data_IF_505343085493
#
_entry.id   IF_505343085493
#
_cell.length_a   1.000
_cell.length_b   1.000
_cell.length_c   1.000
_cell.angle_alpha   90.00
_cell.angle_beta   90.00
_cell.angle_gamma   90.00
#
_symmetry.space_group_name_H-M   'P 1'
#
loop_
_entity.id
_entity.type
_entity.pdbx_description
1 polymer ?
#
# COMPACT_ATOMS: atom_id res chain seq x y z
N UNK A 1 -73.03 7.15 21.64
CA UNK A 1 -72.46 6.31 20.68
C UNK A 1 -71.37 7.06 20.29
N UNK A 2 -70.32 6.50 20.08
CA UNK A 2 -69.23 7.30 18.86
C UNK A 2 -68.16 8.40 19.18
N UNK A 3 -67.07 8.13 19.09
CA UNK A 3 -65.71 8.89 18.83
C UNK A 3 -64.90 8.72 19.55
N UNK A 4 -64.15 7.21 19.25
CA UNK A 4 -62.67 7.34 17.97
C UNK A 4 -61.93 8.28 18.33
N UNK A 5 -60.43 7.36 19.22
CA UNK A 5 -59.38 8.51 18.63
C UNK A 5 -58.24 7.40 19.23
N UNK A 6 -57.91 7.07 18.53
CA UNK A 6 -56.63 6.04 18.69
C UNK A 6 -55.28 6.09 17.49
N UNK A 7 -55.42 6.88 16.85
CA UNK A 7 -54.06 6.75 15.78
C UNK A 7 -52.90 7.96 15.16
N UNK A 8 -52.09 8.38 16.47
CA UNK A 8 -51.63 9.39 16.02
C UNK A 8 -49.69 8.94 16.13
N UNK A 9 -49.69 8.01 17.29
CA UNK A 9 -47.97 7.94 17.45
C UNK A 9 -47.48 7.27 17.10
N UNK A 10 -47.69 6.61 15.51
CA UNK A 10 -46.86 6.03 15.11
C UNK A 10 -45.95 6.61 13.81
N UNK A 11 -46.37 7.46 13.68
CA UNK A 11 -45.82 8.46 12.54
C UNK A 11 -44.80 9.26 12.63
N UNK A 12 -45.08 9.90 14.16
CA UNK A 12 -43.84 10.96 14.54
C UNK A 12 -42.63 10.02 14.69
N UNK A 13 -42.50 9.02 15.15
CA UNK A 13 -41.34 7.93 15.52
C UNK A 13 -40.84 7.56 14.59
N UNK A 14 -41.37 7.33 13.16
CA UNK A 14 -40.79 6.72 12.09
C UNK A 14 -40.14 8.45 10.98
N UNK A 15 -40.89 9.29 11.40
CA UNK A 15 -40.67 10.89 10.85
C UNK A 15 -39.47 11.63 11.32
N UNK A 16 -38.77 10.96 12.94
CA UNK A 16 -38.22 11.64 13.68
C UNK A 16 -36.96 10.38 13.21
N UNK A 17 -37.19 9.08 12.92
CA UNK A 17 -35.89 8.59 12.83
C UNK A 17 -35.51 8.52 11.18
N UNK A 18 -36.27 8.54 10.30
CA UNK A 18 -35.96 9.18 9.03
C UNK A 18 -35.18 10.47 8.64
N UNK A 19 -35.62 11.64 9.39
CA UNK A 19 -35.14 12.85 9.86
C UNK A 19 -33.62 12.91 10.49
N UNK A 20 -33.53 12.08 11.31
CA UNK A 20 -32.04 11.59 12.03
C UNK A 20 -30.89 11.06 10.91
N UNK A 21 -32.00 10.25 10.24
CA UNK A 21 -31.00 9.72 9.29
C UNK A 21 -30.49 10.02 7.88
N UNK A 22 -31.80 11.37 7.54
CA UNK A 22 -31.36 12.42 6.97
C UNK A 22 -30.11 13.15 6.97
N UNK A 23 -30.25 13.61 8.49
CA UNK A 23 -29.15 14.44 8.96
C UNK A 23 -27.50 13.67 8.75
N UNK A 24 -27.80 12.14 9.37
CA UNK A 24 -26.41 12.05 9.10
C UNK A 24 -26.13 11.87 7.99
N UNK A 25 -26.79 11.32 7.05
CA UNK A 25 -26.16 11.48 5.92
C UNK A 25 -25.81 12.60 5.08
N UNK A 26 -26.49 13.59 5.27
CA UNK A 26 -26.03 15.14 5.36
C UNK A 26 -24.61 15.15 5.85
N UNK A 27 -24.30 14.82 7.25
CA UNK A 27 -23.11 14.77 7.88
C UNK A 27 -22.28 13.96 7.52
N UNK A 28 -22.52 13.01 7.01
CA UNK A 28 -21.55 12.16 6.18
C UNK A 28 -21.33 12.49 5.31
N UNK A 29 -22.37 13.20 4.57
CA UNK A 29 -21.90 13.42 3.17
C UNK A 29 -20.62 14.97 3.21
N UNK A 30 -20.78 15.66 3.89
CA UNK A 30 -20.47 16.61 4.45
C UNK A 30 -18.55 16.55 4.82
N UNK A 31 -18.73 15.42 5.94
CA UNK A 31 -17.64 14.90 6.34
C UNK A 31 -16.72 13.97 5.29
N UNK A 32 -17.50 13.93 4.02
CA UNK A 32 -16.99 13.10 3.45
C UNK A 32 -16.55 13.92 2.10
N UNK A 33 -16.93 14.64 2.07
CA UNK A 33 -16.58 15.86 0.95
C UNK A 33 -15.60 16.32 1.53
N UNK A 34 -15.07 17.26 2.36
CA UNK A 34 -13.80 17.78 3.32
C UNK A 34 -13.05 16.66 3.75
N UNK A 35 -13.06 15.35 3.54
CA UNK A 35 -12.13 14.01 3.86
C UNK A 35 -11.23 13.75 2.39
N UNK A 36 -12.15 13.74 1.31
CA UNK A 36 -11.59 13.33 -0.08
C UNK A 36 -11.29 14.27 -1.07
N UNK A 37 -10.57 15.61 -0.55
CA UNK A 37 -10.37 16.49 -1.81
C UNK A 37 -8.58 16.28 -1.89
N UNK A 38 -8.53 15.35 -3.05
CA UNK A 38 -6.85 15.93 -3.08
C UNK A 38 -6.99 15.07 -4.20
N UNK A 39 -6.03 15.58 -5.28
CA UNK A 39 -5.95 15.82 -6.47
C UNK A 39 -7.44 15.91 -7.52
N UNK A 40 -7.86 16.59 -8.99
CA UNK A 40 -9.05 16.57 -9.53
C UNK A 40 -9.56 14.95 -9.28
N UNK A 41 -11.26 14.97 -9.15
CA UNK A 41 -11.47 13.62 -9.03
C UNK A 41 -11.56 12.93 -10.40
N UNK A 42 -11.35 12.15 -10.72
CA UNK A 42 -11.54 11.59 -12.35
C UNK A 42 -12.41 11.80 -12.89
N UNK A 43 -12.61 11.89 -13.66
CA UNK A 43 -14.09 12.44 -14.91
C UNK A 43 -14.78 11.27 -15.03
N UNK A 44 -14.33 10.42 -15.15
CA UNK A 44 -14.90 8.73 -14.89
C UNK A 44 -14.32 7.88 -13.97
N UNK A 45 -14.68 7.23 -13.12
CA UNK A 45 -13.73 6.57 -12.04
C UNK A 45 -14.74 5.19 -12.82
N UNK A 46 -15.44 5.23 -13.47
CA UNK A 46 -16.29 3.29 -13.82
C UNK A 46 -16.56 2.75 -12.91
N UNK A 47 -16.68 3.43 -11.65
CA UNK A 47 -17.89 2.56 -10.61
C UNK A 47 -18.45 1.84 -10.65
N UNK A 48 -18.82 1.03 -10.64
CA UNK A 48 -20.04 -0.55 -10.52
C UNK A 48 -20.12 -0.63 -9.03
N UNK A 49 -21.59 -0.84 -8.95
CA UNK A 49 -21.81 -1.24 -7.01
C UNK A 49 -22.99 -2.07 -7.43
N UNK A 50 -22.12 -3.32 -6.46
CA UNK A 50 -23.34 -4.85 -6.58
C UNK A 50 -24.63 -4.12 -5.76
N UNK A 51 -25.63 -4.83 -6.07
CA UNK A 51 -27.30 -4.46 -5.74
C UNK A 51 -27.66 -4.07 -4.60
N UNK A 52 -26.36 -5.00 -3.96
CA UNK A 52 -26.47 -5.76 -1.90
C UNK A 52 -25.46 -4.23 -1.86
N UNK A 53 -24.71 -3.90 -2.34
CA UNK A 53 -23.83 -2.99 -1.85
C UNK A 53 -22.25 -3.80 -1.34
N UNK A 54 -22.21 -5.25 -0.99
CA UNK A 54 -20.97 -5.98 -0.61
C UNK A 54 -19.84 -5.37 -1.17
N UNK A 55 -20.08 -5.51 -2.25
CA UNK A 55 -18.42 -5.48 -3.73
C UNK A 55 -19.04 -4.23 -4.99
N UNK A 56 -17.66 -3.99 -4.70
CA UNK A 56 -17.70 -2.07 -5.29
C UNK A 56 -16.76 -2.15 -6.48
N UNK A 57 -16.78 -1.81 -7.52
CA UNK A 57 -15.61 -1.78 -8.42
C UNK A 57 -15.53 -1.10 -9.14
N UNK A 58 -14.17 -0.70 -9.61
CA UNK A 58 -13.53 0.40 -10.33
C UNK A 58 -12.34 -0.15 -11.80
N UNK A 59 -11.70 0.74 -11.82
CA UNK A 59 -10.74 0.21 -13.01
C UNK A 59 -9.85 -0.54 -12.48
N UNK A 60 -9.20 0.06 -11.31
CA UNK A 60 -7.68 -0.36 -11.07
C UNK A 60 -8.05 -1.21 -9.22
N UNK A 61 -9.34 -0.95 -8.96
CA UNK A 61 -9.76 -1.56 -7.43
C UNK A 61 -11.02 -2.54 -7.43
N UNK A 62 -10.74 -3.48 -6.36
CA UNK A 62 -12.21 -3.93 -6.08
C UNK A 62 -11.89 -3.77 -4.65
N UNK A 63 -13.26 -3.00 -3.97
CA UNK A 63 -13.78 -3.22 -2.74
C UNK A 63 -14.92 -3.65 -2.27
N UNK A 64 -14.30 -4.79 -1.10
CA UNK A 64 -15.63 -5.43 -0.35
C UNK A 64 -15.52 -5.23 1.24
N UNK A 65 -16.83 -5.28 1.55
CA UNK A 65 -16.89 -5.45 3.18
C UNK A 65 -17.17 -6.88 3.44
N UNK A 66 -16.00 -7.03 4.51
CA UNK A 66 -15.98 -8.25 5.08
C UNK A 66 -17.58 -8.85 5.91
N UNK A 67 -17.55 -9.88 6.20
CA UNK A 67 -18.72 -10.85 6.80
C UNK A 67 -18.91 -10.45 7.84
N UNK A 68 -17.52 -9.48 9.18
CA UNK A 68 -17.67 -8.98 10.17
C UNK A 68 -18.29 -7.51 10.11
N UNK A 69 -18.41 -7.16 8.89
CA UNK A 69 -19.22 -5.86 8.56
C UNK A 69 -20.45 -5.70 8.04
N UNK A 70 -21.41 -7.02 7.84
CA UNK A 70 -22.18 -7.23 7.41
C UNK A 70 -23.77 -6.86 7.99
N UNK A 71 -23.45 -6.65 9.41
CA UNK A 71 -24.20 -6.52 10.75
C UNK A 71 -23.76 -5.07 11.84
N UNK A 72 -22.19 -4.31 10.54
CA UNK A 72 -22.22 -3.14 11.53
C UNK A 72 -22.68 -2.16 11.29
N UNK A 73 -23.64 -0.93 12.61
CA UNK A 73 -24.28 0.04 12.60
C UNK A 73 -24.01 0.61 11.24
N UNK A 74 -22.81 0.84 11.32
CA UNK A 74 -22.69 2.30 9.82
C UNK A 74 -22.88 1.06 8.76
N UNK A 75 -23.00 0.47 8.46
CA UNK A 75 -22.79 0.04 7.08
C UNK A 75 -23.88 -0.85 6.97
N UNK A 76 -25.06 -1.66 8.14
CA UNK A 76 -25.99 -2.36 7.99
C UNK A 76 -26.80 -1.90 6.54
N UNK A 77 -27.18 -0.91 5.99
CA UNK A 77 -28.10 -0.92 5.31
C UNK A 77 -26.87 -0.69 3.43
N UNK A 78 -27.56 -1.43 2.13
CA UNK A 78 -27.15 -1.28 1.30
C UNK A 78 -26.52 0.12 0.42
N UNK A 79 -27.45 0.99 0.92
CA UNK A 79 -27.10 2.62 0.78
C UNK A 79 -26.07 3.33 1.61
N UNK A 80 -26.05 2.78 2.80
CA UNK A 80 -24.64 3.55 3.32
C UNK A 80 -23.69 2.68 2.79
N UNK A 81 -23.32 1.53 2.49
CA UNK A 81 -22.17 0.70 1.88
C UNK A 81 -21.88 0.84 0.94
N UNK A 82 -22.91 1.11 -0.29
CA UNK A 82 -22.64 2.21 -1.53
C UNK A 82 -22.30 3.65 -1.36
N UNK A 83 -22.60 4.28 -0.42
CA UNK A 83 -22.34 5.90 -0.26
C UNK A 83 -20.91 5.65 0.12
N UNK A 84 -20.60 4.98 0.68
CA UNK A 84 -19.03 4.92 1.56
C UNK A 84 -18.22 4.26 0.82
N UNK A 85 -18.44 3.46 -0.03
CA UNK A 85 -17.94 2.33 -0.96
C UNK A 85 -17.46 3.32 -1.85
N UNK A 86 -18.58 4.20 -3.13
CA UNK A 86 -18.24 5.22 -3.86
C UNK A 86 -17.18 6.36 -3.45
N UNK A 87 -17.55 6.93 -2.28
CA UNK A 87 -16.29 7.65 -1.91
C UNK A 87 -15.07 6.94 -1.66
N UNK A 88 -14.80 6.21 -1.32
CA UNK A 88 -13.49 4.96 -0.92
C UNK A 88 -12.83 5.05 -2.48
N UNK A 89 -13.49 4.57 -3.50
CA UNK A 89 -13.12 4.31 -4.85
C UNK A 89 -12.42 5.36 -5.26
N UNK A 90 -13.15 6.35 -4.72
CA UNK A 90 -12.65 7.78 -5.99
C UNK A 90 -11.64 8.25 -5.08
N UNK A 91 -11.29 8.23 -3.78
CA UNK A 91 -10.08 8.60 -3.10
C UNK A 91 -9.12 7.23 -3.21
N UNK A 92 -9.51 6.04 -3.71
CA UNK A 92 -8.46 4.52 -4.13
C UNK A 92 -7.92 5.06 -6.08
N UNK A 93 -8.85 5.57 -6.26
CA UNK A 93 -8.55 5.73 -8.28
C UNK A 93 -7.36 7.22 -8.26
N UNK A 94 -7.92 8.32 -7.78
CA UNK A 94 -7.44 9.29 -7.08
C UNK A 94 -5.35 9.18 -6.95
N UNK A 95 -5.42 7.84 -5.75
CA UNK A 95 -4.63 7.81 -5.18
C UNK A 95 -3.51 7.09 -6.21
N UNK A 96 -4.16 5.78 -7.19
CA UNK A 96 -3.46 5.16 -8.32
C UNK A 96 -2.95 6.48 -8.87
N UNK A 97 -3.89 7.48 -10.08
CA UNK A 97 -3.15 7.78 -10.78
C UNK A 97 -1.87 8.82 -9.88
N UNK A 98 -2.22 9.24 -8.95
CA UNK A 98 -0.89 10.26 -8.12
C UNK A 98 0.00 9.15 -7.87
N UNK A 99 0.33 7.31 -7.93
CA UNK A 99 1.18 6.93 -7.65
C UNK A 99 1.86 5.93 -9.31
N UNK A 100 0.70 6.38 -10.32
CA UNK A 100 1.26 6.36 -11.45
C UNK A 100 1.74 7.40 -12.22
N UNK A 101 1.24 8.66 -11.97
CA UNK A 101 2.14 9.48 -12.35
C UNK A 101 4.17 9.94 -11.67
N UNK A 102 4.06 9.31 -10.18
CA UNK A 102 5.03 9.77 -9.78
C UNK A 102 5.83 8.78 -9.92
N UNK A 103 5.17 6.97 -9.87
CA UNK A 103 6.33 6.12 -9.66
C UNK A 103 6.28 5.22 -11.33
N UNK A 104 5.14 5.93 -11.97
CA UNK A 104 4.87 5.07 -13.26
C UNK A 104 4.16 3.21 -13.39
N UNK A 105 4.07 3.46 -11.65
CA UNK A 105 2.82 1.79 -11.79
C UNK A 105 1.57 1.31 -11.89
N UNK A 106 2.26 0.54 -12.90
CA UNK A 106 0.74 -0.20 -13.60
C UNK A 106 0.64 -1.58 -13.45
N UNK A 107 -0.02 -1.87 -12.19
CA UNK A 107 -0.83 -3.71 -11.75
C UNK A 107 -1.16 -3.92 -12.46
N UNK A 108 -0.89 -5.28 -13.39
CA UNK A 108 -1.61 -5.64 -14.29
C UNK A 108 -3.40 -6.64 -13.78
N UNK A 109 -3.03 -6.37 -11.79
CA UNK A 109 -4.51 -7.16 -11.57
C UNK A 109 -5.14 -5.75 -10.47
N UNK A 110 -6.35 -5.69 -10.62
CA UNK A 110 -6.96 -4.92 -9.77
C UNK A 110 -6.56 -5.20 -8.75
N UNK A 111 -6.19 -4.33 -7.70
CA UNK A 111 -6.42 -4.02 -5.85
C UNK A 111 -7.25 -4.82 -5.43
N UNK A 112 -7.58 -5.79 -4.71
CA UNK A 112 -8.81 -6.24 -3.97
C UNK A 112 -8.96 -5.58 -2.64
N UNK A 113 -9.48 -4.78 -2.31
CA UNK A 113 -9.39 -3.92 -1.03
C UNK A 113 -10.38 -4.72 0.00
N UNK A 114 -10.23 -5.49 1.36
CA UNK A 114 -11.03 -5.95 2.06
C UNK A 114 -11.51 -5.07 3.50
N UNK A 115 -12.47 -4.74 3.59
CA UNK A 115 -12.85 -3.76 4.80
C UNK A 115 -13.31 -4.75 6.08
N UNK A 116 -12.56 -4.80 7.11
CA UNK A 116 -13.02 -5.52 8.20
C UNK A 116 -13.09 -4.48 9.28
N UNK A 117 -14.08 -5.15 10.48
CA UNK A 117 -14.06 -4.13 11.77
C UNK A 117 -12.74 -4.68 12.77
N UNK A 118 -12.57 -6.22 12.71
CA UNK A 118 -11.21 -6.68 13.15
C UNK A 118 -10.62 -7.65 11.92
N UNK A 119 -9.75 -7.87 11.69
CA UNK A 119 -8.82 -8.38 11.06
C UNK A 119 -7.51 -9.51 12.14
N UNK A 120 -7.59 -10.60 11.79
CA UNK A 120 -7.03 -11.30 12.99
C UNK A 120 -6.41 -10.95 14.15
N UNK A 121 -8.12 -10.61 14.65
CA UNK A 121 -8.14 -10.16 16.31
C UNK A 121 -7.35 -8.49 16.92
N UNK A 122 -7.04 -7.93 15.58
CA UNK A 122 -6.32 -6.69 15.45
C UNK A 122 -7.71 -5.55 14.96
N UNK A 123 -7.73 -4.54 15.35
CA UNK A 123 -7.95 -2.68 14.51
C UNK A 123 -6.83 -2.43 14.18
N UNK A 124 -5.31 -2.62 14.07
CA UNK A 124 -4.32 -1.72 14.41
C UNK A 124 -3.38 -2.29 13.35
N UNK A 125 -3.73 -3.44 12.30
CA UNK A 125 -2.33 -4.04 11.19
C UNK A 125 -3.72 -3.93 10.15
N UNK A 126 -3.34 -3.49 9.00
CA UNK A 126 -3.69 -3.73 7.88
C UNK A 126 -2.66 -4.68 6.96
N UNK A 127 -2.94 -5.21 6.09
CA UNK A 127 -1.75 -6.43 5.90
C UNK A 127 -2.32 -6.85 3.96
N UNK A 128 -0.95 -6.63 2.97
CA UNK A 128 -1.27 -6.85 1.92
C UNK A 128 -0.51 -8.41 1.28
N UNK A 129 -1.20 -8.86 0.72
CA UNK A 129 -1.04 -10.41 0.06
C UNK A 129 -0.88 -10.43 -1.01
N UNK A 130 -0.01 -10.58 -1.72
CA UNK A 130 0.24 -10.87 -3.44
C UNK A 130 0.38 -12.03 -3.31
N UNK A 131 -1.15 -12.92 -4.37
CA UNK A 131 -1.22 -13.77 -4.50
C UNK A 131 -0.29 -14.58 -5.67
N UNK A 132 0.71 -15.36 -5.91
CA UNK A 132 1.35 -15.76 -7.02
C UNK A 132 1.53 -17.40 -7.19
N UNK A 133 1.46 -17.55 -8.51
CA UNK A 133 2.72 -18.86 -9.05
C UNK A 133 3.74 -18.75 -9.16
N UNK A 134 4.33 -20.05 -9.02
CA UNK A 134 5.59 -20.12 -9.25
C UNK A 134 5.67 -21.03 -11.15
N UNK A 135 5.86 -20.71 -12.25
CA UNK A 135 5.94 -21.34 -13.52
C UNK A 135 7.59 -21.39 -13.82
N UNK A 136 7.44 -22.44 -15.01
CA UNK A 136 8.82 -22.70 -15.32
C UNK A 136 8.60 -22.23 -16.86
N UNK A 137 9.15 -20.97 -17.06
CA UNK A 137 9.56 -20.97 -18.43
C UNK A 137 11.21 -20.60 -18.39
N UNK A 138 11.41 -21.55 -19.72
CA UNK A 138 12.78 -21.45 -20.49
C UNK A 138 13.92 -22.01 -19.32
N UNK A 139 13.41 -22.99 -18.84
CA UNK A 139 14.54 -23.48 -17.29
C UNK A 139 14.35 -22.74 -16.13
N UNK A 140 13.88 -21.53 -16.17
CA UNK A 140 13.90 -20.81 -14.91
C UNK A 140 12.36 -20.58 -14.37
N UNK A 141 12.59 -21.05 -12.87
CA UNK A 141 11.28 -20.40 -12.27
C UNK A 141 10.97 -18.97 -12.40
N UNK A 142 9.86 -18.47 -12.52
CA UNK A 142 9.52 -17.19 -12.42
C UNK A 142 8.21 -17.36 -11.64
N UNK A 143 7.99 -16.24 -10.95
CA UNK A 143 6.76 -16.08 -10.35
C UNK A 143 5.69 -15.08 -10.89
N UNK A 144 4.62 -15.87 -11.26
CA UNK A 144 3.82 -14.99 -11.84
C UNK A 144 2.33 -14.42 -11.23
N UNK A 145 2.08 -13.58 -10.80
CA UNK A 145 1.17 -12.47 -9.94
C UNK A 145 -0.29 -12.94 -10.71
N UNK A 146 -1.17 -13.14 -9.61
CA UNK A 146 -2.47 -13.91 -10.08
C UNK A 146 -2.91 -12.91 -9.43
N UNK A 147 -2.75 -11.93 -8.61
CA UNK A 147 -4.09 -10.74 -7.66
C UNK A 147 -3.00 -10.18 -6.42
N UNK A 148 -3.80 -8.66 -5.99
CA UNK A 148 -3.41 -8.24 -4.78
C UNK A 148 -4.67 -8.11 -4.35
N UNK A 149 -4.29 -8.67 -2.86
CA UNK A 149 -5.57 -8.77 -1.69
C UNK A 149 -4.97 -7.92 -0.64
N UNK A 150 -5.71 -6.87 0.00
CA UNK A 150 -5.65 -5.81 1.23
C UNK A 150 -6.33 -6.25 1.79
N UNK A 151 -6.16 -7.18 3.31
CA UNK A 151 -7.27 -6.95 4.27
C UNK A 151 -7.01 -5.66 5.58
N UNK A 152 -7.81 -5.22 5.47
CA UNK A 152 -8.09 -3.29 5.73
C UNK A 152 -8.93 -3.54 6.86
N UNK A 153 -8.80 -3.19 8.64
CA UNK A 153 -9.45 -2.51 9.54
C UNK A 153 -10.32 -1.16 9.26
N UNK A 154 -11.32 -0.84 9.45
CA UNK A 154 -12.41 0.08 9.28
C UNK A 154 -11.29 1.55 10.02
N UNK A 155 -11.42 1.28 11.20
CA UNK A 155 -10.75 2.39 11.81
C UNK A 155 -8.89 3.02 11.41
N UNK A 156 -8.16 2.19 11.14
CA UNK A 156 -7.31 2.29 9.81
C UNK A 156 -7.66 3.26 8.81
N UNK A 157 -7.77 2.12 8.15
CA UNK A 157 -9.09 2.73 6.32
C UNK A 157 -9.46 4.26 6.63
N UNK A 158 -10.39 4.34 7.52
CA UNK A 158 -10.91 5.79 8.14
C UNK A 158 -10.11 6.72 7.97
N UNK A 159 -8.67 6.62 8.57
CA UNK A 159 -7.89 7.42 8.60
C UNK A 159 -7.14 8.09 7.56
N UNK A 160 -7.38 9.01 7.00
CA UNK A 160 -6.68 9.13 5.30
C UNK A 160 -5.16 9.11 5.65
N UNK A 161 -4.31 9.95 6.06
CA UNK A 161 -2.94 8.92 6.34
C UNK A 161 -2.93 7.55 5.94
N UNK A 162 -2.97 7.14 6.99
CA UNK A 162 -2.51 5.68 7.19
C UNK A 162 -3.45 4.95 5.79
N UNK A 163 -4.72 5.21 5.30
CA UNK A 163 -5.45 4.65 4.54
C UNK A 163 -3.89 4.39 3.61
N UNK A 164 -3.76 5.81 2.84
CA UNK A 164 -3.04 6.61 1.66
C UNK A 164 -1.55 5.60 1.79
N UNK A 165 -0.37 5.61 3.19
CA UNK A 165 0.28 4.68 3.82
C UNK A 165 0.10 3.28 3.17
N UNK A 166 -0.86 2.77 3.78
CA UNK A 166 -0.89 1.09 3.92
C UNK A 166 -1.44 0.89 1.96
N UNK A 167 -2.48 1.71 0.80
CA UNK A 167 -2.67 1.47 0.17
C UNK A 167 -1.52 1.47 -1.16
N UNK A 168 -0.09 2.11 -0.44
CA UNK A 168 0.88 2.45 -1.26
C UNK A 168 1.78 1.20 -1.18
N UNK A 169 1.31 0.19 -0.33
CA UNK A 169 2.30 -1.12 -0.22
C UNK A 169 1.65 -2.23 -1.13
N UNK A 170 0.66 -1.62 -1.69
CA UNK A 170 -0.18 -2.86 -2.44
C UNK A 170 0.49 -2.99 -4.35
N UNK A 171 1.53 -1.48 -4.39
CA UNK A 171 1.92 -1.61 -5.37
C UNK A 171 3.57 -1.89 -5.26
N UNK A 172 4.26 -0.99 -3.97
CA UNK A 172 5.65 -1.56 -3.38
C UNK A 172 5.74 -3.35 -3.32
N UNK A 173 4.96 -3.96 -2.65
CA UNK A 173 5.01 -5.38 -2.29
C UNK A 173 5.22 -6.39 -3.62
N UNK A 174 4.63 -5.81 -5.06
CA UNK A 174 5.11 -6.64 -5.54
C UNK A 174 6.56 -6.57 -6.25
N UNK A 175 7.18 -5.69 -6.30
CA UNK A 175 8.87 -5.50 -6.47
C UNK A 175 9.58 -5.99 -5.65
N UNK A 176 9.13 -6.64 -4.07
CA UNK A 176 9.75 -7.65 -3.14
C UNK A 176 10.91 -6.15 -2.86
N UNK A 177 10.81 -4.96 -2.74
CA UNK A 177 11.43 -4.04 -2.14
C UNK A 177 12.22 -4.36 -0.96
N UNK A 178 13.73 -3.44 -0.37
CA UNK A 178 13.66 -3.42 0.99
C UNK A 178 13.19 -3.12 1.32
N UNK A 179 12.60 -3.06 3.07
CA UNK A 179 11.37 -2.67 3.73
C UNK A 179 12.00 -1.22 4.43
N UNK A 180 13.16 -0.50 4.33
CA UNK A 180 13.36 1.06 4.31
C UNK A 180 12.71 1.33 3.02
N UNK A 181 12.83 1.13 1.75
CA UNK A 181 12.88 1.62 0.55
C UNK A 181 11.05 1.74 0.55
N UNK A 182 10.74 0.44 0.93
CA UNK A 182 9.41 0.60 0.57
C UNK A 182 8.33 1.31 1.76
N UNK A 183 8.58 1.12 2.37
CA UNK A 183 8.02 2.00 4.01
C UNK A 183 8.08 4.04 3.27
N UNK A 184 9.99 4.00 3.10
CA UNK A 184 10.01 5.63 2.22
C UNK A 184 8.75 5.45 1.58
N UNK A 185 8.54 5.13 0.71
CA UNK A 185 7.37 5.40 -0.68
C UNK A 185 6.01 5.48 -0.16
N UNK A 186 5.64 4.42 1.03
CA UNK A 186 4.85 4.83 1.62
C UNK A 186 4.13 5.78 2.82
N UNK A 187 5.41 6.41 3.47
CA UNK A 187 5.29 7.55 4.33
C UNK A 187 5.49 8.72 3.25
N UNK A 188 6.20 8.56 2.22
CA UNK A 188 6.42 9.76 1.20
C UNK A 188 4.58 9.94 0.34
N UNK A 189 4.01 9.05 0.26
CA UNK A 189 2.12 9.00 -0.05
C UNK A 189 1.79 9.85 0.77
N UNK A 190 1.59 9.24 1.99
CA UNK A 190 1.17 9.70 3.21
C UNK A 190 1.30 11.15 3.62
N UNK A 191 2.41 11.75 3.23
CA UNK A 191 2.93 13.32 3.24
C UNK A 191 2.40 13.77 2.19
N UNK A 192 3.05 13.11 1.39
CA UNK A 192 2.40 14.26 -0.20
C UNK A 192 0.94 14.22 -0.73
N UNK A 193 0.26 12.98 -1.03
CA UNK A 193 -0.88 12.76 -1.43
C UNK A 193 -1.31 13.11 -0.36
N UNK A 194 -1.78 12.14 1.02
CA UNK A 194 -2.50 12.45 1.90
C UNK A 194 -2.51 13.64 2.65
N UNK A 195 -1.19 14.69 2.82
CA UNK A 195 -1.02 15.72 4.01
C UNK A 195 -0.84 15.38 5.52
N UNK A 196 -0.43 14.32 5.26
CA UNK A 196 -0.36 13.44 7.00
C UNK A 196 0.91 14.67 7.59
N UNK A 197 1.20 14.10 8.86
CA UNK A 197 1.37 15.43 9.80
C UNK A 197 2.54 14.83 10.81
N UNK A 198 2.26 13.22 10.56
CA UNK A 198 3.53 12.35 11.85
C UNK A 198 4.31 11.96 11.42
N UNK A 199 4.62 12.66 10.44
CA UNK A 199 6.07 12.05 9.53
C UNK A 199 6.60 13.87 8.61
N UNK A 200 7.84 13.48 9.01
CA UNK A 200 8.49 14.82 8.14
C UNK A 200 9.95 14.55 7.54
N UNK A 201 10.63 15.31 6.71
CA UNK A 201 11.59 15.26 6.61
C UNK A 201 12.75 15.71 7.35
N UNK A 202 13.88 14.75 7.83
CA UNK A 202 14.88 14.79 8.87
C UNK A 202 16.58 15.02 7.96
N UNK A 203 17.31 15.97 8.74
CA UNK A 203 18.60 15.66 8.15
C UNK A 203 19.27 14.19 7.82
N UNK A 204 19.54 13.83 6.62
CA UNK A 204 20.18 12.36 6.35
C UNK A 204 21.32 12.33 6.90
N UNK A 205 22.21 13.22 8.10
CA UNK A 205 23.32 13.10 8.60
C UNK A 205 23.39 12.95 10.17
N UNK A 206 21.78 12.85 10.46
CA UNK A 206 21.63 12.28 11.40
C UNK A 206 21.50 10.92 11.91
N UNK A 207 22.26 10.22 11.05
CA UNK A 207 22.17 8.57 11.36
C UNK A 207 22.25 8.01 12.19
N UNK A 208 21.23 7.11 12.83
CA UNK A 208 20.99 6.16 13.46
C UNK A 208 21.89 4.82 13.28
N UNK A 209 22.59 4.48 14.24
CA UNK A 209 23.74 3.18 13.33
C UNK A 209 23.00 1.82 14.64
N UNK A 210 23.58 0.67 13.93
CA UNK A 210 23.39 -0.10 14.36
C UNK A 210 24.73 -0.38 15.20
N UNK A 211 25.02 -1.72 16.08
CA UNK A 211 26.40 -2.44 16.36
C UNK A 211 26.91 -2.43 15.59
N UNK A 212 26.91 -3.07 14.88
CA UNK A 212 27.88 -3.32 13.69
C UNK A 212 28.45 -1.95 12.61
N UNK A 213 27.86 -0.51 13.41
CA UNK A 213 27.82 0.51 12.79
C UNK A 213 27.15 0.77 11.35
N UNK A 214 26.34 -0.24 11.00
CA UNK A 214 25.18 0.06 9.66
C UNK A 214 24.37 1.39 9.91
N UNK A 215 23.49 1.36 8.82
CA UNK A 215 22.28 2.75 9.43
C UNK A 215 20.63 1.42 9.56
N UNK A 216 20.59 2.33 10.50
CA UNK A 216 19.56 1.36 11.38
C UNK A 216 18.35 1.11 10.69
N UNK A 217 18.21 1.85 9.40
CA UNK A 217 16.77 1.90 9.05
C UNK A 217 17.03 0.63 7.71
N UNK A 218 18.84 0.25 7.34
CA UNK A 218 18.83 -1.18 6.27
C UNK A 218 18.28 -2.71 7.24
N UNK A 219 18.34 -2.50 8.35
CA UNK A 219 18.35 -3.65 9.31
C UNK A 219 16.85 -3.56 9.38
N UNK A 220 16.19 -2.80 9.21
CA UNK A 220 14.69 -2.70 9.59
C UNK A 220 13.88 -3.91 8.99
N UNK A 221 12.84 -4.54 9.34
CA UNK A 221 12.05 -5.50 8.39
C UNK A 221 10.38 -4.83 8.09
N UNK A 222 10.74 -3.45 8.62
CA UNK A 222 9.41 -2.44 8.16
C UNK A 222 7.82 -3.12 9.31
N UNK A 223 8.32 -4.32 10.06
CA UNK A 223 7.30 -4.22 11.33
C UNK A 223 6.88 -3.26 12.43
N UNK A 224 5.47 -3.18 12.96
CA UNK A 224 5.17 -2.33 13.95
C UNK A 224 5.43 -3.34 14.90
N UNK A 225 6.83 -3.38 15.08
CA UNK A 225 7.35 -3.45 16.94
C UNK A 225 6.23 -2.95 17.67
N UNK A 226 5.62 -3.66 18.42
CA UNK A 226 4.39 -2.97 18.65
C UNK A 226 4.78 -1.99 20.77
N UNK A 227 4.94 -0.74 19.83
CA UNK A 227 5.23 0.63 20.44
C UNK A 227 5.89 1.41 19.51
N UNK A 228 5.60 2.82 19.40
CA UNK A 228 5.89 3.96 18.55
C UNK A 228 6.94 4.06 19.39
N UNK A 229 8.36 3.64 19.49
CA UNK A 229 9.18 3.91 19.95
C UNK A 229 10.12 4.91 18.63
N UNK A 230 11.04 5.85 19.81
CA UNK A 230 11.24 6.61 19.00
C UNK A 230 12.87 6.17 17.95
N UNK A 231 12.78 5.02 17.82
CA UNK A 231 13.81 4.40 17.00
C UNK A 231 13.03 4.11 15.61
N UNK A 232 11.63 3.70 15.44
CA UNK A 232 10.74 3.44 14.94
C UNK A 232 10.34 4.59 13.86
N UNK A 233 9.77 5.97 14.20
CA UNK A 233 9.57 6.94 14.17
C UNK A 233 10.53 7.75 13.48
N UNK A 234 11.63 7.44 13.95
CA UNK A 234 12.69 8.03 13.21
C UNK A 234 13.05 7.08 12.28
N UNK A 235 12.71 5.86 11.68
CA UNK A 235 12.84 5.30 10.64
C UNK A 235 12.08 5.63 9.52
N UNK A 236 10.41 5.60 9.85
CA UNK A 236 9.74 6.20 8.76
C UNK A 236 10.28 7.42 8.33
N UNK A 237 10.83 8.49 9.36
CA UNK A 237 11.02 10.24 8.74
C UNK A 237 12.51 9.48 7.88
N UNK A 238 13.32 9.21 8.43
CA UNK A 238 14.71 8.77 7.43
C UNK A 238 14.50 8.07 6.53
N UNK A 239 13.47 6.88 5.87
CA UNK A 239 13.33 6.74 4.74
C UNK A 239 12.40 7.26 3.77
N UNK A 240 11.34 7.83 4.27
CA UNK A 240 10.82 9.32 3.58
C UNK A 240 11.80 10.21 3.57
N UNK A 241 13.06 10.55 4.19
CA UNK A 241 13.69 11.83 3.36
C UNK A 241 14.76 11.58 2.55
N UNK A 242 15.15 9.91 2.47
CA UNK A 242 15.72 9.38 1.43
C UNK A 242 15.56 9.30 0.01
N UNK A 243 13.99 9.02 0.02
CA UNK A 243 13.18 8.56 -1.02
C UNK A 243 12.66 10.06 -1.58
N UNK A 244 12.55 11.02 -0.75
CA UNK A 244 12.42 12.16 -0.89
C UNK A 244 13.54 13.22 -1.93
N UNK A 245 14.68 13.50 -1.47
CA UNK A 245 15.88 13.56 -1.67
C UNK A 245 16.20 13.02 -2.48
N UNK A 246 15.69 11.58 -3.07
CA UNK A 246 16.63 11.52 -4.36
C UNK A 246 15.91 11.23 -5.36
N UNK A 247 14.07 12.00 -5.19
CA UNK A 247 13.13 12.45 -6.43
C UNK A 247 13.70 13.99 -6.34
N UNK A 248 14.14 15.04 -5.34
CA UNK A 248 13.99 16.23 -5.71
C UNK A 248 15.52 16.44 -6.34
N UNK A 249 16.51 15.41 -6.04
CA UNK A 249 17.90 15.40 -6.89
C UNK A 249 17.98 15.50 -7.93
N UNK A 250 16.93 14.06 -8.57
CA UNK A 250 17.12 13.85 -9.91
C UNK A 250 15.49 13.93 -10.67
N UNK A 251 14.82 14.59 -10.23
CA UNK A 251 13.64 15.20 -11.20
C UNK A 251 12.11 14.26 -11.41
N UNK A 252 11.07 14.58 -11.66
CA UNK A 252 9.92 13.81 -11.56
C UNK A 252 10.24 12.53 -12.30
N UNK A 253 10.71 12.37 -13.70
CA UNK A 253 11.11 11.22 -14.21
C UNK A 253 12.11 10.36 -13.71
N UNK A 254 12.64 10.13 -12.53
CA UNK A 254 13.50 9.05 -12.51
C UNK A 254 12.70 7.99 -11.66
N UNK A 255 11.98 8.44 -10.98
CA UNK A 255 11.07 6.95 -10.32
C UNK A 255 10.39 5.81 -11.14
N UNK A 256 9.73 6.80 -12.61
CA UNK A 256 8.99 5.87 -13.21
C UNK A 256 10.28 5.30 -13.96
N UNK A 257 11.45 6.24 -14.46
CA UNK A 257 12.51 5.30 -15.03
C UNK A 257 13.11 4.01 -14.46
N UNK A 258 13.42 4.10 -13.00
CA UNK A 258 13.67 3.15 -12.16
C UNK A 258 12.72 1.71 -11.71
N UNK A 259 11.30 2.40 -12.06
CA UNK A 259 10.51 0.80 -11.88
C UNK A 259 10.94 0.08 -13.27
N UNK A 260 10.54 0.73 -14.12
CA UNK A 260 11.00 0.55 -15.70
C UNK A 260 12.01 -0.41 -15.97
N UNK A 261 12.90 -0.09 -15.57
CA UNK A 261 14.31 -0.87 -15.44
C UNK A 261 14.33 -1.83 -15.04
N UNK A 262 13.70 -2.28 -13.33
CA UNK A 262 13.82 -3.37 -12.26
C UNK A 262 12.19 -4.35 -13.73
N UNK A 263 11.49 -3.67 -14.06
CA UNK A 263 10.24 -4.72 -15.20
C UNK A 263 10.97 -5.06 -16.27
N UNK A 264 12.10 -4.62 -16.97
CA UNK A 264 12.88 -4.98 -17.90
C UNK A 264 13.63 -6.20 -17.81
N UNK A 265 13.97 -6.14 -16.72
CA UNK A 265 14.58 -7.72 -16.01
C UNK A 265 13.69 -8.38 -15.17
N UNK A 266 12.79 -8.04 -15.20
CA UNK A 266 11.45 -8.72 -14.48
C UNK A 266 12.22 -9.86 -12.95
N UNK A 267 12.37 -8.46 -12.19
CA UNK A 267 13.08 -9.11 -10.68
C UNK A 267 11.96 -9.57 -10.23
N UNK A 268 11.01 -9.02 -10.19
CA UNK A 268 9.91 -9.49 -9.34
C UNK A 268 9.44 -10.79 -9.63
N UNK A 269 9.27 -10.89 -10.43
CA UNK A 269 9.60 -12.45 -11.31
C UNK A 269 10.34 -13.17 -11.13
N UNK A 270 11.55 -12.56 -10.97
CA UNK A 270 12.94 -13.87 -10.83
C UNK A 270 13.22 -13.90 -9.27
N UNK A 271 13.20 -12.75 -8.69
CA UNK A 271 13.56 -12.77 -7.18
C UNK A 271 13.03 -13.89 -6.42
N UNK A 272 13.86 -14.56 -5.63
CA UNK A 272 13.65 -15.73 -4.70
C UNK A 272 12.53 -15.23 -3.42
N UNK A 273 12.93 -13.50 -3.32
CA UNK A 273 12.86 -13.14 -1.87
C UNK A 273 12.90 -11.71 -1.76
N UNK A 274 12.92 -10.93 -0.62
CA UNK A 274 13.16 -9.66 -0.83
C UNK A 274 14.68 -8.85 -1.27
N UNK A 275 14.13 -7.70 -2.50
CA UNK A 275 15.84 -7.72 -3.24
C UNK A 275 16.86 -7.11 -2.72
N UNK A 276 18.14 -7.44 -2.50
CA UNK A 276 19.21 -6.83 -1.97
C UNK A 276 19.35 -5.22 -2.05
N UNK A 277 19.91 -4.70 -1.16
CA UNK A 277 19.76 -3.26 -1.14
C UNK A 277 20.78 -3.00 -2.30
N UNK A 278 21.73 -3.41 -2.16
CA UNK A 278 22.64 -3.67 -3.72
C UNK A 278 21.86 -3.91 -4.92
N UNK A 279 21.21 -4.12 -5.29
CA UNK A 279 20.42 -4.37 -6.60
C UNK A 279 19.35 -3.20 -6.87
N UNK A 280 19.07 -3.01 -5.22
CA UNK A 280 18.15 -1.78 -5.28
C UNK A 280 19.21 -0.51 -6.16
N UNK A 281 20.42 -0.27 -5.30
CA UNK A 281 21.17 0.93 -5.30
C UNK A 281 21.71 0.65 -7.07
N UNK A 282 21.53 -0.30 -7.62
CA UNK A 282 22.21 -0.65 -9.10
C UNK A 282 21.04 0.37 -9.65
N UNK A 283 19.59 -0.08 -9.81
CA UNK A 283 18.69 0.24 -10.38
C UNK A 283 18.62 1.71 -10.05
N UNK A 284 18.48 2.43 -9.41
CA UNK A 284 18.64 3.84 -8.78
C UNK A 284 19.93 4.01 -9.28
N UNK A 285 21.02 3.77 -9.65
CA UNK A 285 21.57 4.60 -10.08
C UNK A 285 21.95 4.67 -11.83
N UNK A 286 21.39 3.53 -12.28
CA UNK A 286 20.81 3.49 -13.78
C UNK A 286 19.77 4.46 -14.13
N UNK A 287 18.57 4.84 -13.12
CA UNK A 287 17.92 5.85 -13.19
C UNK A 287 18.68 7.15 -13.07
N UNK A 288 19.50 7.37 -12.30
CA UNK A 288 20.42 8.31 -12.19
C UNK A 288 21.31 9.37 -13.28
N UNK A 289 21.64 7.91 -13.84
CA UNK A 289 22.35 8.12 -14.99
C UNK A 289 23.79 8.73 -14.53
N UNK A 290 24.24 7.90 -13.00
CA UNK A 290 25.50 8.02 -12.42
C UNK A 290 25.37 7.28 -10.88
N UNK A 291 26.46 7.01 -10.56
CA UNK A 291 27.10 5.91 -9.58
C UNK A 291 26.68 6.42 -8.24
N UNK A 292 25.10 5.64 -7.90
CA UNK A 292 24.83 6.43 -6.25
C UNK A 292 25.84 5.79 -5.26
N UNK A 293 25.99 4.35 -5.53
CA UNK A 293 26.99 3.37 -4.13
C UNK A 293 27.54 4.45 -3.25
N UNK A 294 28.24 5.50 -3.61
CA UNK A 294 29.12 6.82 -2.72
C UNK A 294 28.13 7.52 -2.29
N UNK A 295 27.00 7.63 -2.55
CA UNK A 295 25.99 8.47 -1.57
C UNK A 295 25.25 7.35 -0.47
N UNK A 296 25.04 6.21 -0.78
CA UNK A 296 24.60 5.37 0.00
C UNK A 296 25.93 4.86 1.39
N UNK A 297 26.95 4.47 0.43
CA UNK A 297 27.95 4.36 1.86
C UNK A 297 27.98 5.64 2.82
N UNK A 298 27.75 6.85 1.88
CA UNK A 298 28.16 7.84 3.35
C UNK A 298 26.94 7.82 4.34
N UNK A 299 26.00 7.20 3.74
CA UNK A 299 24.62 7.01 4.56
C UNK A 299 25.07 5.79 5.17
N UNK A 300 26.12 5.05 5.66
CA UNK A 300 26.45 4.07 6.11
C UNK A 300 25.77 2.84 5.36
N UNK A 301 25.03 2.74 4.61
CA UNK A 301 24.76 1.40 4.24
C UNK A 301 25.67 0.37 3.65
N UNK A 302 25.12 -1.06 4.15
CA UNK A 302 26.16 -1.73 3.00
C UNK A 302 26.05 -2.30 1.90
N UNK A 303 26.70 -1.37 1.30
CA UNK A 303 26.53 -1.62 -0.60
C UNK A 303 27.24 -1.94 -1.24
N UNK A 304 27.18 -2.86 -2.26
CA UNK A 304 28.69 -3.21 -3.12
C UNK A 304 27.87 -2.94 -4.43
N UNK A 305 29.17 -2.45 -5.32
CA UNK A 305 29.15 -2.08 -6.95
C UNK A 305 28.73 -3.13 -7.31
N UNK A 306 27.90 -3.55 -8.28
CA UNK A 306 27.27 -4.57 -9.21
C UNK A 306 26.93 -4.00 -10.65
N UNK A 307 27.47 -4.66 -11.50
CA UNK A 307 27.14 -5.07 -12.55
C UNK A 307 25.46 -5.70 -12.98
N UNK A 308 24.82 -5.28 -14.33
CA UNK A 308 23.44 -5.83 -14.49
C UNK A 308 23.70 -7.85 -14.59
N UNK A 309 24.76 -8.14 -15.29
CA UNK A 309 25.05 -9.50 -15.10
C UNK A 309 25.35 -10.08 -14.02
N UNK A 310 25.98 -9.42 -13.34
CA UNK A 310 26.37 -10.15 -11.80
C UNK A 310 25.19 -10.07 -11.03
N UNK A 311 23.90 -9.05 -11.12
CA UNK A 311 22.56 -9.19 -10.53
C UNK A 311 21.95 -10.67 -10.65
N UNK A 312 21.58 -10.65 -12.25
CA UNK A 312 21.32 -11.85 -13.42
C UNK A 312 21.65 -13.05 -12.34
N UNK A 313 23.09 -13.22 -12.60
CA UNK A 313 23.73 -14.47 -12.04
C UNK A 313 23.61 -14.68 -10.79
N UNK A 314 23.85 -13.69 -9.71
CA UNK A 314 23.19 -14.06 -8.33
C UNK A 314 21.65 -14.67 -7.93
N UNK A 315 20.82 -13.96 -8.90
CA UNK A 315 18.89 -14.72 -9.32
C UNK A 315 18.94 -15.82 -9.45
N UNK A 316 19.74 -16.12 -10.38
CA UNK A 316 19.89 -17.67 -11.37
C UNK A 316 20.25 -18.88 -9.73
N UNK A 317 21.80 -18.30 -9.49
CA UNK A 317 21.77 -19.11 -8.19
C UNK A 317 21.56 -19.28 -6.86
N UNK A 318 20.99 -18.22 -6.81
CA UNK A 318 20.15 -18.62 -5.97
C UNK A 318 18.33 -19.22 -5.77
N UNK A 319 18.22 -18.97 -6.80
CA UNK A 319 17.13 -20.08 -7.50
C UNK A 319 17.19 -21.51 -7.45
N UNK A 320 18.58 -21.74 -8.35
CA UNK A 320 19.12 -22.91 -8.36
C UNK A 320 19.69 -23.56 -6.83
N UNK A 321 19.90 -22.74 -5.74
CA UNK A 321 19.87 -23.10 -4.76
C UNK A 321 18.27 -23.86 -3.77
N UNK A 322 17.60 -22.57 -3.66
CA UNK A 322 16.50 -22.90 -3.58
C UNK A 322 15.77 -24.55 -3.53
N UNK A 323 15.55 -24.78 -5.62
CA UNK A 323 15.18 -25.80 -5.95
C UNK A 323 16.17 -27.24 -5.73
N UNK A 324 17.30 -26.90 -5.31
CA UNK A 324 17.95 -28.48 -4.37
C UNK A 324 17.22 -28.71 -3.01
N UNK A 325 17.32 -27.64 -2.44
CA UNK A 325 16.80 -27.30 -1.01
C UNK A 325 15.38 -28.46 -0.60
N UNK A 326 14.37 -27.50 -1.86
CA UNK A 326 13.05 -28.08 -1.89
C UNK A 326 12.97 -30.18 -2.65
N UNK A 327 13.65 -30.14 -3.19
CA UNK A 327 14.07 -31.60 -3.51
C UNK A 327 14.41 -32.52 -2.42
N UNK A 328 14.96 -32.07 -1.57
CA UNK A 328 15.97 -32.97 -0.76
C UNK A 328 14.81 -32.76 0.54
N UNK A 329 14.11 -31.81 0.90
CA UNK A 329 13.24 -31.93 1.57
C UNK A 329 11.79 -33.37 1.18
N UNK A 330 11.77 -33.00 -0.40
CA UNK A 330 10.79 -33.83 -0.78
C UNK A 330 11.05 -35.81 -0.88
N UNK A 331 12.80 -35.53 -0.77
CA UNK A 331 13.12 -37.16 -0.57
C UNK A 331 13.22 -37.84 1.05
N UNK A 332 13.22 -36.58 2.04
CA UNK A 332 13.14 -36.93 3.61
C UNK A 332 11.99 -37.05 3.65
N UNK A 333 11.00 -37.37 3.39
CA UNK A 333 9.30 -37.54 3.64
C UNK A 333 9.29 -38.37 2.93
#
# INVERSE_FOLDING_TARGET
MGLAWIFLTGCTILQELQESNLKRQQETRVRMKERYVTFEAPDDTGVNVSGDGLEIDSVHYKLSFGPDLHQHPDYDTPTERQQIGHGSLVFMESLYQFLYRIFGFEPKHKIHVILHDIYRGTKLMATTTIHAQNRMQNGQIIKVIQGIEMNFPLNMFGERPVRAHELAHAFTNIYLLPAWFSEGIAVWVEVEYAKGKDHRSVDLNEIKLTLDGLNAAQEWSGDLDAGADALTQWRYNYCYTIVAEIKDRFGEDFYPKFFKLMEEDKLYQRLPGNMPTSFLVYYLSQAAGEDLVPFFQSLKFKIQKLSRDEILKAIQQANQTLRRQKRNDESEE
#
